data_IF_376786804833
#
_entry.id   IF_376786804833
#
_cell.length_a   1.000
_cell.length_b   1.000
_cell.length_c   1.000
_cell.angle_alpha   90.00
_cell.angle_beta   90.00
_cell.angle_gamma   90.00
#
_symmetry.space_group_name_H-M   'P 1'
#
loop_
_entity.id
_entity.type
_entity.pdbx_description
1 polymer ?
#
# COMPACT_ATOMS: atom_id res chain seq x y z
N UNK A 1 11.94 15.84 -7.83
CA UNK A 1 10.73 17.37 -7.06
C UNK A 1 9.84 15.87 -6.30
N UNK A 2 9.56 16.22 -5.96
CA UNK A 2 7.85 15.53 -4.99
C UNK A 2 6.88 16.21 -6.45
N UNK A 3 5.90 15.26 -6.11
CA UNK A 3 4.73 15.36 -6.99
C UNK A 3 3.76 16.34 -6.08
N UNK A 4 3.19 17.70 -6.70
CA UNK A 4 2.34 18.56 -6.28
C UNK A 4 0.94 17.70 -5.79
N UNK A 5 0.78 18.15 -4.47
CA UNK A 5 -0.41 17.30 -3.82
C UNK A 5 -1.88 17.58 -4.74
N UNK A 6 -2.04 18.35 -5.41
CA UNK A 6 -3.25 18.53 -6.24
C UNK A 6 -3.36 17.56 -7.06
N UNK A 7 -2.50 17.04 -7.15
CA UNK A 7 -3.18 15.74 -8.80
C UNK A 7 -2.81 14.69 -7.75
N UNK A 8 -3.44 14.32 -6.73
CA UNK A 8 -3.63 13.48 -5.54
C UNK A 8 -5.10 13.10 -4.87
N UNK A 9 -5.53 12.34 -4.81
CA UNK A 9 -7.26 12.10 -4.48
C UNK A 9 -7.35 11.12 -3.56
N UNK A 10 -7.71 11.38 -2.12
CA UNK A 10 -7.84 10.83 -1.10
C UNK A 10 -8.92 10.19 -0.81
N UNK A 11 -8.76 8.74 -0.48
CA UNK A 11 -9.93 7.38 -0.75
C UNK A 11 -9.75 6.43 0.65
N UNK A 12 -10.92 6.52 1.38
CA UNK A 12 -11.04 6.08 2.60
C UNK A 12 -10.45 6.71 3.49
N UNK A 13 -10.41 8.13 3.93
CA UNK A 13 -10.00 8.91 4.51
C UNK A 13 -11.35 10.06 5.67
N UNK A 14 -10.94 10.49 6.12
CA UNK A 14 -12.11 11.47 6.89
C UNK A 14 -12.15 12.81 5.54
N UNK A 15 -13.10 13.51 5.79
CA UNK A 15 -13.17 14.49 5.32
C UNK A 15 -12.66 15.92 5.60
N UNK A 16 -12.09 15.86 6.96
CA UNK A 16 -10.84 17.20 7.43
C UNK A 16 -9.62 16.49 7.55
N UNK A 17 -9.52 15.41 6.26
CA UNK A 17 -8.00 15.47 5.88
C UNK A 17 -7.65 16.09 4.86
N UNK A 18 -6.17 16.65 4.92
CA UNK A 18 -6.05 17.19 3.77
C UNK A 18 -4.50 16.91 4.01
N UNK A 19 -4.18 16.63 2.66
CA UNK A 19 -2.83 16.76 1.95
C UNK A 19 -1.76 18.04 2.28
N UNK A 20 -0.48 17.32 2.20
CA UNK A 20 0.89 18.63 2.42
C UNK A 20 0.86 19.82 1.17
N UNK A 21 1.40 20.60 0.97
CA UNK A 21 1.31 21.11 0.01
C UNK A 21 2.38 20.30 -1.19
N UNK A 22 3.42 20.15 -0.55
CA UNK A 22 4.20 18.75 -1.43
C UNK A 22 4.49 17.38 -0.94
N UNK A 23 4.30 16.24 -1.93
CA UNK A 23 4.43 15.35 -1.12
C UNK A 23 5.68 15.01 -0.39
N UNK A 24 6.46 15.64 0.02
CA UNK A 24 8.19 15.24 0.24
C UNK A 24 7.77 14.53 1.96
N UNK A 25 6.64 14.40 2.54
CA UNK A 25 6.73 13.89 3.87
C UNK A 25 5.07 14.09 4.34
N UNK A 26 4.73 13.13 4.61
CA UNK A 26 3.23 12.85 4.93
C UNK A 26 2.47 11.91 6.14
N UNK A 27 1.90 11.93 6.97
CA UNK A 27 1.25 10.49 7.09
C UNK A 27 -0.18 10.13 7.12
N UNK A 28 -0.42 9.07 7.13
CA UNK A 28 -2.05 8.30 6.67
C UNK A 28 -1.98 7.55 8.39
N UNK A 29 -3.30 8.09 8.80
CA UNK A 29 -3.38 6.72 10.05
C UNK A 29 -4.95 5.74 9.36
N UNK A 30 -4.38 4.72 9.69
CA UNK A 30 -5.22 3.05 9.48
C UNK A 30 -6.10 3.08 10.78
N UNK A 31 -7.15 3.36 10.91
CA UNK A 31 -7.87 2.42 11.79
C UNK A 31 -8.22 1.06 11.95
N UNK A 32 -8.93 0.22 12.95
CA UNK A 32 -9.38 -0.64 12.75
C UNK A 32 -9.87 -1.38 11.73
N UNK A 33 -10.00 -2.77 11.29
CA UNK A 33 -10.85 -3.11 10.13
C UNK A 33 -10.84 -2.37 9.05
N UNK A 34 -9.36 -2.09 8.62
CA UNK A 34 -9.00 -1.35 7.18
C UNK A 34 -8.23 -2.10 6.62
N UNK A 35 -8.86 -2.79 5.27
CA UNK A 35 -7.92 -3.53 4.67
C UNK A 35 -8.00 -3.33 3.06
N UNK A 36 -6.66 -3.68 1.87
CA UNK A 36 -7.33 -3.70 0.74
C UNK A 36 -7.03 -5.43 0.37
N UNK A 37 -8.06 -6.04 -0.13
CA UNK A 37 -7.74 -7.72 -0.34
C UNK A 37 -9.14 -7.95 -1.48
N UNK A 38 -8.50 -9.50 -1.91
CA UNK A 38 -9.75 -9.90 -2.90
C UNK A 38 -9.77 -11.25 -3.02
N UNK A 39 -11.16 -11.98 -2.34
CA UNK A 39 -11.30 -12.96 -2.00
C UNK A 39 -11.84 -13.57 -3.35
N UNK A 40 -11.15 -14.66 -3.76
CA UNK A 40 -12.26 -15.33 -5.19
C UNK A 40 -13.70 -15.52 -4.56
N UNK A 41 -14.86 -15.57 -5.30
CA UNK A 41 -14.39 -15.52 -6.96
C UNK A 41 -14.34 -14.10 -7.29
N UNK A 42 -14.49 -12.90 -6.79
CA UNK A 42 -14.75 -10.99 -6.69
C UNK A 42 -14.96 -10.46 -5.72
N UNK A 43 -15.07 -10.85 -4.22
CA UNK A 43 -15.32 -10.21 -3.04
C UNK A 43 -14.01 -9.39 -3.01
N UNK A 44 -14.18 -8.40 -2.77
CA UNK A 44 -13.40 -6.84 -3.11
C UNK A 44 -13.49 -6.41 -1.03
N UNK A 45 -12.43 -6.38 -0.57
CA UNK A 45 -12.37 -5.29 0.45
C UNK A 45 -11.57 -4.51 0.21
N UNK A 46 -11.91 -2.76 0.15
CA UNK A 46 -11.13 -1.77 -0.01
C UNK A 46 -11.48 -0.61 1.06
N UNK A 47 -11.31 -0.64 2.33
CA UNK A 47 -11.81 0.19 3.44
C UNK A 47 -10.33 0.96 3.73
N UNK A 48 -8.89 0.60 3.12
CA UNK A 48 -7.86 1.22 3.48
C UNK A 48 -8.18 2.44 2.99
N UNK A 49 -7.51 3.50 3.89
CA UNK A 49 -6.50 4.93 3.54
C UNK A 49 -5.64 5.29 2.21
N UNK A 50 -5.81 5.63 1.56
CA UNK A 50 -5.24 5.28 0.26
C UNK A 50 -5.15 7.17 -0.16
N UNK A 51 -4.21 7.56 -0.74
CA UNK A 51 -3.60 8.35 -1.54
C UNK A 51 -3.40 8.56 -3.09
N UNK A 52 -3.94 8.83 -3.65
CA UNK A 52 -3.45 8.24 -5.29
C UNK A 52 -3.59 9.22 -6.28
N UNK A 53 -2.49 9.37 -6.95
CA UNK A 53 -2.62 10.33 -8.55
C UNK A 53 -3.09 9.42 -9.89
N UNK A 54 -4.00 9.97 -10.33
CA UNK A 54 -4.09 9.37 -11.62
C UNK A 54 -3.27 9.65 -12.95
N UNK A 55 -2.38 8.76 -13.83
CA UNK A 55 -1.39 9.26 -14.39
C UNK A 55 -2.07 9.52 -15.68
N UNK A 56 -0.94 10.76 -16.79
CA UNK A 56 -0.98 10.97 -17.94
C UNK A 56 -0.41 10.18 -18.79
N UNK A 57 0.84 9.75 -18.39
CA UNK A 57 1.81 9.50 -18.72
C UNK A 57 2.27 7.62 -18.74
N UNK A 58 2.66 7.00 -19.22
CA UNK A 58 2.71 5.84 -19.11
C UNK A 58 3.70 5.64 -17.62
N UNK A 59 3.60 4.74 -16.78
CA UNK A 59 4.25 4.53 -15.35
C UNK A 59 5.53 3.91 -15.97
N UNK A 60 6.61 4.47 -15.42
CA UNK A 60 7.88 4.13 -14.82
C UNK A 60 8.06 3.29 -13.56
N UNK A 61 8.11 4.08 -12.54
CA UNK A 61 8.97 3.94 -11.27
C UNK A 61 7.96 4.86 -10.22
N UNK A 62 7.36 3.71 -9.25
CA UNK A 62 7.38 5.13 -8.18
C UNK A 62 8.38 4.41 -6.81
N UNK A 63 8.83 5.23 -5.98
CA UNK A 63 9.41 4.68 -4.70
C UNK A 63 8.96 5.94 -3.51
N UNK A 64 9.18 5.82 -2.74
CA UNK A 64 8.81 5.79 -1.03
C UNK A 64 9.19 5.04 -0.02
N UNK A 65 10.13 5.70 0.92
CA UNK A 65 9.92 5.40 2.56
C UNK A 65 9.08 5.28 2.91
N UNK A 66 9.20 4.39 3.80
CA UNK A 66 7.82 4.17 4.69
C UNK A 66 8.17 4.05 6.25
N UNK A 67 7.91 4.50 6.95
CA UNK A 67 8.10 4.18 8.54
C UNK A 67 6.94 4.17 9.04
N UNK A 68 6.74 2.90 10.43
CA UNK A 68 5.72 2.60 11.05
C UNK A 68 6.22 1.68 12.03
N UNK A 69 5.09 1.88 13.72
CA UNK A 69 5.33 0.99 14.19
C UNK A 69 4.17 0.53 14.26
N UNK A 70 4.64 -1.09 13.85
CA UNK A 70 3.73 -2.08 13.76
C UNK A 70 3.88 -2.88 14.82
N UNK A 71 2.32 -3.33 15.53
CA UNK A 71 2.00 -3.64 17.00
C UNK A 71 1.31 -4.99 16.99
N UNK A 72 0.69 -4.62 15.40
CA UNK A 72 -0.53 -5.73 15.29
C UNK A 72 -0.74 -6.87 14.28
N UNK A 73 -0.74 -7.82 14.16
CA UNK A 73 -1.04 -8.58 13.38
C UNK A 73 -1.51 -8.14 12.07
N UNK A 74 -0.94 -8.33 10.69
CA UNK A 74 -1.17 -7.39 9.08
C UNK A 74 -1.38 -6.02 9.66
N UNK A 75 -0.65 -5.20 10.54
CA UNK A 75 -0.88 -3.41 10.38
C UNK A 75 0.61 -3.90 8.98
N UNK A 76 -0.01 -2.70 7.90
CA UNK A 76 0.52 -2.65 6.49
C UNK A 76 0.80 -1.33 5.89
N UNK A 77 1.81 -0.73 4.87
CA UNK A 77 1.98 0.21 5.05
C UNK A 77 3.07 0.39 3.54
N UNK A 78 2.74 1.32 2.91
CA UNK A 78 2.96 0.51 1.36
C UNK A 78 2.81 1.50 -0.26
N UNK A 79 3.41 1.11 -0.92
CA UNK A 79 3.10 1.64 -2.28
C UNK A 79 1.79 1.13 -3.01
N UNK A 80 1.00 1.52 -3.57
CA UNK A 80 -0.22 1.01 -3.69
C UNK A 80 -0.34 1.39 -5.99
N UNK A 81 -0.70 0.43 -6.63
CA UNK A 81 -0.84 0.74 -8.12
C UNK A 81 -2.04 -0.30 -8.50
N UNK A 82 -3.14 0.79 -8.95
CA UNK A 82 -3.95 -0.13 -9.32
C UNK A 82 -4.33 0.09 -11.63
N UNK A 83 -4.38 -0.85 -12.33
CA UNK A 83 -4.67 -0.80 -13.56
C UNK A 83 -6.15 -0.88 -14.23
N UNK A 84 -6.85 0.07 -14.86
CA UNK A 84 -7.92 -0.05 -14.52
C UNK A 84 -9.03 0.93 -13.97
N UNK A 85 -9.82 0.65 -13.96
CA UNK A 85 -10.74 1.97 -13.73
C UNK A 85 -10.27 2.40 -11.97
N UNK A 86 -10.38 3.92 -11.78
CA UNK A 86 -9.94 4.51 -10.33
C UNK A 86 -10.52 3.49 -9.27
N UNK A 87 -9.45 3.57 -8.45
CA UNK A 87 -9.98 2.79 -7.34
C UNK A 87 -11.53 3.57 -6.35
N UNK A 88 -12.51 2.68 -6.09
CA UNK A 88 -13.71 3.07 -5.09
C UNK A 88 -13.77 2.65 -3.76
N UNK A 89 -14.33 3.20 -2.55
CA UNK A 89 -14.30 3.15 -1.53
C UNK A 89 -15.90 1.93 -1.89
N UNK A 90 -15.97 1.01 -1.61
CA UNK A 90 -16.73 -0.33 -1.58
C UNK A 90 -17.12 -0.08 0.25
N UNK A 91 -18.59 -0.41 0.77
CA UNK A 91 -19.24 -0.46 1.39
C UNK A 91 -19.05 -2.23 1.79
N UNK A 92 -19.44 -2.29 2.89
CA UNK A 92 -18.77 -3.99 3.25
C UNK A 92 -20.33 -4.79 3.11
N UNK A 93 -21.19 -3.99 2.83
CA UNK A 93 -22.67 -4.72 2.72
C UNK A 93 -23.28 -4.42 1.65
N UNK A 94 -22.94 -3.96 -0.27
CA UNK A 94 -22.77 -4.06 -1.55
C UNK A 94 -23.16 -5.33 -1.40
N UNK A 95 -24.00 -6.60 -1.21
CA UNK A 95 -24.16 -7.24 -2.06
C UNK A 95 -25.08 -6.70 -3.61
N UNK A 96 -24.41 -6.29 -4.40
CA UNK A 96 -24.76 -6.16 -6.07
C UNK A 96 -25.79 -7.25 -6.54
N UNK A 97 -27.40 -7.69 -6.77
CA UNK A 97 -27.32 -7.98 -7.53
C UNK A 97 -26.82 -7.51 -9.24
N UNK A 98 -26.52 -8.38 -9.67
CA UNK A 98 -26.02 -8.30 -11.33
C UNK A 98 -27.86 -7.74 -11.86
N UNK A 99 -28.06 -6.21 -11.84
CA UNK A 99 -29.17 -5.94 -12.79
C UNK A 99 -28.79 -5.79 -13.86
N UNK A 100 -29.10 -6.73 -14.91
CA UNK A 100 -28.55 -6.61 -16.16
C UNK A 100 -29.87 -5.60 -16.87
N UNK A 101 -29.37 -3.92 -16.95
CA UNK A 101 -30.10 -3.00 -17.84
C UNK A 101 -29.70 -3.23 -19.14
N UNK A 102 -29.85 -3.65 -19.98
CA UNK A 102 -29.58 -4.07 -21.60
C UNK A 102 -29.79 -2.33 -21.56
N UNK A 103 -28.67 -1.28 -22.27
CA UNK A 103 -28.58 -0.39 -22.76
C UNK A 103 -26.95 -0.30 -23.02
N UNK A 104 -27.02 -0.19 -25.18
CA UNK A 104 -26.39 -0.25 -26.22
C UNK A 104 -25.16 0.90 -25.51
N UNK A 105 -24.05 0.77 -25.03
CA UNK A 105 -22.88 1.59 -25.24
C UNK A 105 -21.58 0.88 -25.03
N UNK A 106 -21.11 1.35 -26.49
CA UNK A 106 -19.51 0.36 -26.61
C UNK A 106 -18.81 -0.98 -26.09
N UNK A 107 -18.97 -2.02 -26.78
CA UNK A 107 -17.61 -2.75 -26.01
C UNK A 107 -16.49 -2.44 -24.66
N UNK A 108 -16.77 -1.65 -23.95
CA UNK A 108 -16.32 -1.76 -22.93
C UNK A 108 -15.98 -3.00 -21.99
N UNK A 109 -15.57 -3.91 -22.25
CA UNK A 109 -15.70 -5.31 -21.36
C UNK A 109 -15.18 -4.19 -19.86
N UNK A 110 -15.65 -4.21 -18.98
CA UNK A 110 -15.37 -4.23 -17.67
C UNK A 110 -14.48 -5.27 -17.28
N UNK A 111 -13.21 -5.12 -17.49
CA UNK A 111 -11.96 -6.09 -17.20
C UNK A 111 -11.90 -5.18 -15.97
N UNK A 112 -12.41 -6.44 -14.50
CA UNK A 112 -12.08 -5.96 -13.30
C UNK A 112 -10.89 -5.47 -12.98
N UNK A 113 -10.63 -4.01 -12.17
CA UNK A 113 -9.77 -3.30 -12.29
C UNK A 113 -8.02 -4.74 -11.05
N UNK A 114 -6.95 -4.80 -11.71
CA UNK A 114 -6.11 -5.40 -11.23
C UNK A 114 -5.32 -4.44 -10.08
N UNK A 115 -4.77 -4.71 -9.43
CA UNK A 115 -4.35 -3.91 -8.36
C UNK A 115 -2.56 -3.89 -7.77
N UNK A 116 -1.88 -3.99 -7.87
CA UNK A 116 -1.41 -4.41 -6.29
C UNK A 116 -0.33 -3.43 -5.40
N UNK A 117 -0.53 -4.08 -4.31
CA UNK A 117 -0.08 -3.14 -3.38
C UNK A 117 1.45 -4.25 -2.70
N UNK A 118 2.24 -3.49 -1.90
CA UNK A 118 3.51 -3.24 -2.01
C UNK A 118 3.89 -2.97 -0.30
N UNK A 119 4.77 -3.25 0.25
CA UNK A 119 5.34 -2.77 1.25
C UNK A 119 5.87 -3.58 2.85
N UNK A 120 5.72 -2.58 3.91
CA UNK A 120 5.97 -3.23 5.16
C UNK A 120 4.84 -4.19 5.18
N UNK A 121 5.06 -4.93 6.16
CA UNK A 121 3.58 -5.80 6.48
C UNK A 121 4.19 -6.60 7.89
N UNK A 122 2.85 -6.84 9.35
CA UNK A 122 3.56 -7.29 10.22
C UNK A 122 2.63 -8.55 10.21
N UNK A 123 3.79 -9.84 9.86
CA UNK A 123 2.66 -10.65 10.34
C UNK A 123 3.54 -11.72 10.80
N UNK A 124 2.99 -12.89 11.66
CA UNK A 124 3.78 -14.03 12.25
C UNK A 124 4.83 -13.23 13.47
N UNK A 125 5.07 -12.07 14.01
CA UNK A 125 5.60 -11.93 15.09
C UNK A 125 7.04 -10.88 14.34
N UNK A 126 7.07 -10.92 13.16
CA UNK A 126 7.73 -10.12 12.71
C UNK A 126 7.25 -9.14 11.44
N UNK A 127 8.11 -8.27 11.44
CA UNK A 127 8.15 -7.18 9.97
C UNK A 127 8.73 -7.97 9.11
N UNK A 128 7.83 -7.80 7.47
CA UNK A 128 8.31 -8.32 6.13
C UNK A 128 8.26 -7.17 5.14
N UNK A 129 8.74 -7.75 4.15
CA UNK A 129 8.43 -6.59 3.29
C UNK A 129 7.28 -8.20 2.28
N UNK A 130 6.36 -7.35 1.74
CA UNK A 130 5.21 -7.68 1.39
C UNK A 130 4.85 -7.44 0.10
N UNK A 131 3.99 -8.33 -0.53
CA UNK A 131 3.39 -7.90 -1.82
C UNK A 131 2.23 -8.73 -1.85
N UNK A 132 0.80 -7.93 -2.03
CA UNK A 132 -0.13 -8.75 -2.81
C UNK A 132 -0.72 -8.11 -4.00
N UNK A 133 -1.07 -9.15 -5.32
CA UNK A 133 -1.06 -8.67 -6.57
C UNK A 133 -2.82 -9.22 -6.76
N UNK A 134 -3.36 -8.91 -7.24
CA UNK A 134 -5.12 -8.63 -7.41
C UNK A 134 -5.33 -8.81 -8.78
N UNK A 135 -6.09 -10.27 -8.99
CA UNK A 135 -6.62 -10.04 -10.48
C UNK A 135 -8.11 -10.77 -10.73
N UNK A 136 -8.74 -10.73 -11.65
CA UNK A 136 -10.16 -11.07 -11.97
C UNK A 136 -9.94 -12.16 -10.96
N UNK A 137 -9.51 -12.75 -10.56
CA UNK A 137 -9.78 -14.04 -9.95
C UNK A 137 -9.33 -14.36 -8.71
N UNK A 138 -8.90 -13.58 -7.85
CA UNK A 138 -7.98 -13.56 -6.50
C UNK A 138 -7.38 -12.60 -6.38
N UNK A 139 -6.80 -12.66 -4.81
CA UNK A 139 -5.60 -11.91 -4.84
C UNK A 139 -4.06 -13.21 -4.01
N UNK A 140 -3.10 -12.82 -4.54
CA UNK A 140 -2.26 -14.01 -4.76
C UNK A 140 -0.83 -12.62 -3.28
N UNK A 141 -0.71 -13.72 -2.62
CA UNK A 141 0.13 -12.28 -1.84
C UNK A 141 1.68 -13.69 -1.08
N UNK A 142 2.60 -12.94 -1.28
CA UNK A 142 3.63 -13.39 -0.61
C UNK A 142 4.44 -12.56 0.12
N UNK A 143 5.50 -13.18 1.09
CA UNK A 143 6.03 -12.27 1.99
C UNK A 143 7.86 -12.17 2.25
N UNK A 144 8.33 -11.76 2.55
CA UNK A 144 9.88 -12.05 2.64
C UNK A 144 10.58 -11.39 3.88
N UNK A 145 10.75 -11.77 5.51
CA UNK A 145 11.25 -11.78 6.70
C UNK A 145 12.34 -10.15 6.48
N UNK A 146 11.74 -9.29 6.95
CA UNK A 146 12.74 -8.69 7.20
C UNK A 146 13.80 -9.03 8.07
N UNK A 147 14.68 -9.61 8.45
CA UNK A 147 15.53 -10.28 9.36
C UNK A 147 16.51 -9.15 9.58
N UNK A 148 16.62 -8.01 10.72
CA UNK A 148 18.36 -7.75 11.17
C UNK A 148 18.79 -9.03 12.18
N UNK A 149 19.92 -9.62 11.85
CA UNK A 149 20.96 -10.50 12.53
C UNK A 149 21.27 -9.41 13.95
N UNK A 150 20.98 -9.84 15.07
CA UNK A 150 21.41 -9.34 16.33
C UNK A 150 20.50 -8.10 16.62
N UNK A 151 19.34 -8.04 15.80
CA UNK A 151 18.67 -6.48 16.44
C UNK A 151 17.03 -7.41 16.76
N UNK A 152 16.74 -8.43 16.60
CA UNK A 152 15.71 -9.02 16.79
C UNK A 152 14.29 -8.53 15.93
N UNK A 153 13.09 -8.85 16.24
CA UNK A 153 12.04 -8.14 14.98
C UNK A 153 11.61 -7.13 15.06
N UNK A 154 11.60 -6.73 16.41
CA UNK A 154 11.45 -4.99 16.56
C UNK A 154 12.06 -3.92 16.26
N UNK A 155 12.97 -4.22 15.54
CA UNK A 155 13.99 -3.00 15.10
C UNK A 155 14.17 -2.49 13.73
N UNK A 156 12.99 -3.27 12.67
CA UNK A 156 12.80 -2.60 10.97
C UNK A 156 11.68 -1.58 11.37
N UNK A 157 11.81 -0.60 11.81
CA UNK A 157 10.31 0.46 11.58
C UNK A 157 10.20 1.30 10.39
N UNK A 158 11.53 1.25 9.59
CA UNK A 158 11.34 1.70 7.98
C UNK A 158 11.63 0.81 6.78
N UNK A 159 11.20 0.85 5.86
CA UNK A 159 11.38 0.19 4.55
C UNK A 159 11.46 1.12 3.30
N UNK A 160 12.18 1.28 2.35
CA UNK A 160 12.44 1.68 1.16
C UNK A 160 11.77 1.07 0.00
N UNK A 161 10.59 1.07 -0.53
CA UNK A 161 9.66 0.24 -1.59
C UNK A 161 10.12 0.81 -3.18
N UNK A 162 9.83 0.13 -3.81
CA UNK A 162 9.95 0.65 -5.42
C UNK A 162 9.08 -0.32 -6.45
N UNK A 163 8.49 0.24 -6.68
CA UNK A 163 7.52 -0.22 -7.76
C UNK A 163 8.39 0.37 -9.44
N UNK A 164 8.50 -0.86 -10.25
CA UNK A 164 9.26 -0.17 -11.65
C UNK A 164 8.31 -0.81 -12.47
N UNK A 165 8.09 -0.50 -13.62
CA UNK A 165 7.56 -0.93 -14.95
C UNK A 165 8.86 -1.36 -16.01
N UNK A 166 8.89 -2.86 -16.02
CA UNK A 166 9.33 -3.25 -17.17
C UNK A 166 8.59 -4.04 -18.07
N UNK A 167 8.35 -3.56 -19.30
CA UNK A 167 7.68 -3.98 -20.37
C UNK A 167 6.31 -3.68 -20.03
N UNK A 168 5.94 -5.02 -19.97
CA UNK A 168 4.62 -5.46 -19.69
C UNK A 168 4.71 -5.75 -18.05
N UNK A 169 5.61 -6.34 -17.94
CA UNK A 169 5.75 -6.93 -15.94
C UNK A 169 5.89 -5.55 -14.95
N UNK A 170 5.30 -5.99 -13.80
CA UNK A 170 5.60 -5.08 -12.76
C UNK A 170 6.65 -5.63 -11.93
N UNK A 171 7.83 -5.11 -11.61
CA UNK A 171 8.82 -5.52 -10.46
C UNK A 171 8.78 -4.77 -10.15
N UNK A 172 9.09 -5.19 -8.33
CA UNK A 172 8.80 -4.78 -7.14
C UNK A 172 10.20 -5.24 -6.26
N UNK A 173 10.33 -4.12 -5.72
CA UNK A 173 11.96 -4.22 -4.78
C UNK A 173 11.60 -3.29 -3.41
N UNK A 174 12.68 -3.88 -2.65
CA UNK A 174 12.81 -3.13 -1.40
C UNK A 174 14.42 -3.08 -1.21
N UNK A 175 14.43 -2.04 -0.16
CA UNK A 175 15.74 -1.58 0.54
C UNK A 175 15.20 -1.51 2.05
N UNK A 176 16.03 -1.83 3.26
CA UNK A 176 15.91 -2.10 4.89
C UNK A 176 16.95 -0.25 4.65
N UNK A 177 16.71 0.79 4.95
CA UNK A 177 17.64 2.08 5.06
C UNK A 177 18.99 1.35 6.18
N UNK A 178 18.29 1.18 7.59
CA UNK A 178 19.06 0.91 8.89
C UNK A 178 20.20 -0.29 8.47
N UNK A 179 20.26 -0.92 7.47
CA UNK A 179 21.36 -1.70 6.89
C UNK A 179 22.20 -1.56 5.78
N UNK A 180 21.58 -0.14 5.62
CA UNK A 180 22.30 0.64 4.51
C UNK A 180 23.92 1.58 5.31
N UNK A 181 24.14 1.42 6.55
CA UNK A 181 25.67 2.46 7.01
C UNK A 181 26.54 1.56 6.57
N UNK A 182 26.96 0.31 5.93
CA UNK A 182 27.85 0.45 5.28
C UNK A 182 28.63 0.29 4.10
N UNK A 183 27.57 0.77 3.14
CA UNK A 183 27.42 1.27 1.70
C UNK A 183 28.37 1.99 2.07
N UNK A 184 29.57 1.84 1.62
CA UNK A 184 31.20 2.41 1.80
C UNK A 184 31.08 3.31 0.63
N UNK A 185 30.85 3.29 -0.86
CA UNK A 185 31.43 3.43 -2.06
C UNK A 185 29.56 3.76 -3.14
N UNK A 186 29.81 4.78 -3.75
CA UNK A 186 28.52 4.99 -4.57
C UNK A 186 27.57 3.88 -5.19
N UNK A 187 28.37 3.17 -5.78
CA UNK A 187 27.82 1.39 -6.44
C UNK A 187 27.18 0.69 -5.38
N UNK A 188 27.66 0.73 -3.76
CA UNK A 188 27.03 -0.12 -2.82
C UNK A 188 25.61 0.79 -2.35
N UNK A 189 25.48 1.76 -2.83
CA UNK A 189 24.28 2.68 -2.11
C UNK A 189 23.27 1.98 -3.95
N UNK A 190 23.43 1.71 -4.54
CA UNK A 190 22.87 0.65 -6.17
C UNK A 190 22.24 -0.64 -6.24
N UNK A 191 23.52 -1.31 -4.93
CA UNK A 191 23.35 -2.85 -5.32
C UNK A 191 22.63 -2.99 -3.86
N UNK A 192 21.71 -2.01 -2.97
CA UNK A 192 20.72 -2.53 -2.08
C UNK A 192 19.23 -3.04 -2.14
N UNK A 193 18.96 -2.53 -3.47
CA UNK A 193 17.56 -2.80 -3.71
C UNK A 193 17.63 -4.78 -3.94
N UNK A 194 16.81 -5.02 -3.00
CA UNK A 194 16.32 -6.38 -3.15
C UNK A 194 14.95 -7.02 -3.68
N UNK A 195 14.98 -7.37 -5.10
CA UNK A 195 13.98 -7.78 -5.60
C UNK A 195 12.49 -8.64 -5.17
N UNK A 196 12.02 -8.13 -4.79
CA UNK A 196 10.76 -9.05 -3.53
C UNK A 196 9.99 -9.98 -4.59
N UNK A 197 9.15 -9.63 -6.00
CA UNK A 197 8.64 -10.05 -6.95
C UNK A 197 8.32 -9.36 -8.24
N UNK A 198 8.05 -10.34 -8.95
CA UNK A 198 7.94 -9.32 -10.32
C UNK A 198 6.47 -10.20 -10.63
N UNK A 199 5.74 -9.45 -11.04
CA UNK A 199 3.90 -9.68 -11.59
C UNK A 199 3.74 -9.55 -13.17
N UNK A 200 4.28 -10.61 -14.03
CA UNK A 200 4.25 -10.39 -15.39
C UNK A 200 2.64 -10.03 -15.80
N UNK A 201 2.62 -9.22 -16.96
CA UNK A 201 1.69 -9.29 -17.89
C UNK A 201 0.86 -8.01 -17.11
N UNK A 202 1.33 -7.41 -16.01
CA UNK A 202 0.40 -6.62 -15.21
C UNK A 202 -0.09 -5.26 -16.18
N UNK A 203 0.81 -4.95 -16.71
CA UNK A 203 0.29 -3.41 -17.99
C UNK A 203 0.15 -3.95 -19.00
N UNK A 204 -0.27 -5.57 -19.32
CA UNK A 204 -0.97 -5.65 -20.67
C UNK A 204 -2.25 -5.51 -21.30
N UNK A 205 -2.37 -4.91 -21.94
CA UNK A 205 -4.05 -4.61 -22.35
C UNK A 205 -4.57 -3.22 -21.71
N UNK A 206 -3.41 -2.64 -20.74
CA UNK A 206 -3.73 -1.81 -19.70
C UNK A 206 -3.24 -0.02 -20.74
N UNK A 207 -4.05 0.56 -20.96
CA UNK A 207 -3.80 2.39 -21.57
C UNK A 207 -3.44 2.76 -20.42
N UNK A 208 -2.50 3.51 -20.49
CA UNK A 208 -1.18 4.65 -19.64
C UNK A 208 -2.56 5.35 -18.04
N UNK A 209 -3.44 6.29 -19.32
CA UNK A 209 -4.28 6.41 -18.85
C UNK A 209 -5.33 6.35 -18.16
N UNK A 210 -5.61 4.83 -17.34
CA UNK A 210 -5.77 4.00 -16.65
C UNK A 210 -5.15 3.34 -15.38
N UNK A 211 -3.97 4.10 -15.24
CA UNK A 211 -2.92 3.85 -14.38
C UNK A 211 -3.00 4.59 -13.04
N UNK A 212 -3.02 4.19 -11.84
CA UNK A 212 -3.43 4.87 -10.79
C UNK A 212 -2.49 4.10 -9.87
N UNK A 213 -1.58 5.63 -9.31
CA UNK A 213 -0.85 4.92 -8.06
C UNK A 213 -0.16 5.94 -6.70
N UNK A 214 -0.33 5.37 -5.78
CA UNK A 214 -0.69 6.33 -4.29
C UNK A 214 0.95 5.19 -3.54
N UNK A 215 0.18 5.80 -2.32
CA UNK A 215 0.62 4.90 -0.57
C UNK A 215 -0.85 4.38 -0.26
N UNK A 216 -0.48 3.83 0.64
CA UNK A 216 -1.33 2.58 1.44
C UNK A 216 -1.35 3.00 2.81
N UNK A 217 -2.02 2.90 3.80
CA UNK A 217 -2.38 2.36 4.92
C UNK A 217 -3.43 1.17 5.96
N UNK A 218 -2.91 0.61 6.38
CA UNK A 218 -4.28 -0.55 6.63
C UNK A 218 -3.62 -1.03 8.32
N UNK A 219 -4.75 -1.35 9.04
CA UNK A 219 -4.87 -1.97 10.06
C UNK A 219 -6.00 -2.78 9.85
N UNK A 220 -6.33 -4.41 9.61
CA UNK A 220 -7.41 -5.59 9.25
C UNK A 220 -7.19 -6.08 10.65
N UNK A 221 -6.61 -5.82 11.44
CA UNK A 221 -6.99 -6.06 13.08
C UNK A 221 -8.44 -5.42 13.46
N UNK A 222 -9.13 -6.28 14.40
CA UNK A 222 -10.29 -5.55 14.76
C UNK A 222 -10.23 -4.76 15.72
N UNK A 223 -9.01 -5.33 16.93
CA UNK A 223 -8.46 -4.80 18.16
C UNK A 223 -8.18 -3.30 18.04
N UNK A 224 -9.05 -2.22 18.66
CA UNK A 224 -8.49 -0.62 19.01
C UNK A 224 -7.25 -1.33 20.06
N UNK A 225 -6.45 -0.46 19.81
CA UNK A 225 -5.00 -0.34 21.17
C UNK A 225 -5.71 -0.43 22.68
N UNK A 226 -7.06 0.34 22.56
CA UNK A 226 -7.34 0.32 24.55
C UNK A 226 -8.08 -1.22 24.43
N UNK A 227 -8.45 -1.93 23.36
CA UNK A 227 -9.03 -3.54 23.68
C UNK A 227 -7.79 -4.19 24.08
N UNK A 228 -6.85 -3.98 24.35
CA UNK A 228 -5.66 -4.96 24.31
C UNK A 228 -5.39 -4.82 25.85
N UNK A 229 -5.23 -5.96 26.76
CA UNK A 229 -4.88 -5.98 28.40
C UNK A 229 -3.36 -5.48 28.47
N UNK A 230 -3.20 -5.29 27.90
CA UNK A 230 -1.43 -3.88 28.28
C UNK A 230 -2.64 -2.46 28.57
N UNK A 231 -3.22 -2.15 27.27
CA UNK A 231 -4.11 -0.85 27.88
C UNK A 231 -4.98 -1.26 28.53
N UNK A 232 -5.75 -1.96 28.83
CA UNK A 232 -6.62 -2.23 30.38
C UNK A 232 -5.51 -2.16 31.28
N UNK A 233 -4.43 -2.71 31.84
CA UNK A 233 -3.72 -2.27 33.15
C UNK A 233 -2.44 -1.50 32.79
N UNK A 234 -2.20 -0.70 32.24
CA UNK A 234 -1.50 0.43 32.19
C UNK A 234 -2.50 1.98 32.67
N UNK A 235 -3.89 1.78 32.53
CA UNK A 235 -4.79 3.36 32.30
C UNK A 235 -4.43 3.86 30.97
N UNK A 236 -5.30 4.25 30.74
CA UNK A 236 -5.91 5.66 29.57
C UNK A 236 -4.97 6.75 30.06
N UNK A 237 -3.82 6.89 29.40
CA UNK A 237 -3.41 7.70 29.56
C UNK A 237 -3.59 8.89 28.27
N UNK A 238 -4.59 9.66 29.07
CA UNK A 238 -4.82 10.84 28.37
C UNK A 238 -3.96 11.70 27.73
N UNK A 239 -3.80 10.92 26.23
CA UNK A 239 -2.74 11.42 25.06
C UNK A 239 -4.00 10.82 24.06
N UNK A 240 -4.47 12.16 23.36
CA UNK A 240 -5.43 11.43 22.04
C UNK A 240 -4.34 10.34 21.12
N UNK A 241 -3.66 10.53 21.16
CA UNK A 241 -3.03 9.29 20.00
C UNK A 241 -3.69 8.09 19.44
N UNK A 242 -3.93 8.57 18.42
CA UNK A 242 -5.04 8.05 17.64
C UNK A 242 -5.10 6.69 17.40
N UNK A 243 -6.35 6.22 17.76
CA UNK A 243 -6.50 4.37 18.07
C UNK A 243 -6.35 3.69 16.52
N UNK A 244 -5.29 3.51 15.95
CA UNK A 244 -4.64 3.62 14.85
C UNK A 244 -3.19 3.60 14.05
N UNK A 245 -3.06 2.70 13.41
CA UNK A 245 -1.91 2.75 12.41
C UNK A 245 -1.04 3.68 11.82
N UNK A 246 -0.14 4.88 12.55
CA UNK A 246 0.74 5.51 11.77
C UNK A 246 1.62 5.47 10.98
N UNK A 247 1.02 5.57 9.82
CA UNK A 247 2.69 4.98 8.77
C UNK A 247 2.68 6.59 8.00
N UNK A 248 4.17 6.75 7.91
CA UNK A 248 4.80 7.90 8.04
C UNK A 248 5.22 7.60 6.49
N UNK A 249 5.36 8.25 5.46
CA UNK A 249 5.89 8.23 4.38
C UNK A 249 7.05 9.24 3.30
N UNK A 250 7.85 8.78 3.16
CA UNK A 250 9.25 9.85 2.75
C UNK A 250 9.39 10.05 1.43
N UNK A 251 10.14 10.93 0.75
CA UNK A 251 10.26 10.82 -0.37
C UNK A 251 9.98 10.36 -1.69
N UNK A 252 8.27 10.46 -1.73
CA UNK A 252 7.75 9.62 -2.62
C UNK A 252 8.32 10.31 -3.46
N UNK A 253 8.08 9.80 -4.84
CA UNK A 253 8.61 9.57 -6.59
C UNK A 253 7.82 9.17 -7.45
N UNK A 254 7.07 9.81 -7.71
CA UNK A 254 6.29 8.68 -9.34
C UNK A 254 6.31 9.66 -10.35
N UNK A 255 6.97 8.49 -11.23
CA UNK A 255 7.22 8.64 -12.76
C UNK A 255 6.19 8.06 -13.64
#
# INVERSE_FOLDING_TARGET
>A
MPPASSSFTALNLPSTFSLPPCMDYFTLTAGPNTDLWRKPPNRDTATAPIVFTSLRNPFVVAEVTVTADCEMEWDQGGLVIFAGAAPQSFPPDSSVPRSSSSSSSSFSSQRPCKWVKAGMEFCSGVVNASSVSATADGADWCLSPLAVPDRGPAAVHSLRIKLERIGHSLWIWYQVPSAVPFAMSPGAVSSSWKKLREVTWFFYGVEDKFVHVGVYASRPHSLSRTGTMFGMMNGSAADGSADGLMVEFEDLEIL
#
